data_IF_521631367833
#
_entry.id   IF_521631367833
#
_cell.length_a   1.000
_cell.length_b   1.000
_cell.length_c   1.000
_cell.angle_alpha   90.00
_cell.angle_beta   90.00
_cell.angle_gamma   90.00
#
_symmetry.space_group_name_H-M   'P 1'
#
loop_
_entity.id
_entity.type
_entity.pdbx_description
1 polymer ?
#
# COMPACT_ATOMS: atom_id res chain seq x y z
N UNK A 1 -19.41 9.14 -14.26
CA UNK A 1 -20.20 9.80 -12.58
C UNK A 1 -19.41 10.42 -12.74
N UNK A 2 -20.32 11.46 -12.37
CA UNK A 2 -19.58 12.81 -11.58
C UNK A 2 -18.93 12.79 -10.08
N UNK A 3 -17.42 13.70 -9.95
CA UNK A 3 -16.65 13.43 -8.96
C UNK A 3 -17.72 13.52 -7.33
N UNK A 4 -18.64 14.62 -7.32
CA UNK A 4 -19.55 14.73 -6.28
C UNK A 4 -20.12 13.37 -6.10
N UNK A 5 -20.82 12.99 -6.47
CA UNK A 5 -21.39 11.70 -6.58
C UNK A 5 -20.38 10.54 -5.94
N UNK A 6 -19.21 10.61 -6.43
CA UNK A 6 -18.06 8.93 -6.01
C UNK A 6 -17.60 9.79 -4.47
N UNK A 7 -17.77 11.09 -4.45
CA UNK A 7 -16.95 11.43 -2.77
C UNK A 7 -18.14 10.85 -1.72
N UNK A 8 -19.71 11.34 -2.60
CA UNK A 8 -20.93 10.79 -1.77
C UNK A 8 -20.76 9.47 -1.57
N UNK A 9 -20.13 8.39 -2.25
CA UNK A 9 -20.01 6.51 -2.34
C UNK A 9 -18.93 6.50 -1.27
N UNK A 10 -17.83 7.15 -1.44
CA UNK A 10 -16.90 6.74 -0.47
C UNK A 10 -17.29 7.21 1.18
N UNK A 11 -17.73 8.41 1.17
CA UNK A 11 -17.88 8.69 2.71
C UNK A 11 -19.03 8.33 3.11
N UNK A 12 -20.51 8.60 2.59
CA UNK A 12 -21.42 7.77 3.38
C UNK A 12 -22.14 6.52 3.09
N UNK A 13 -21.38 5.38 2.12
CA UNK A 13 -21.37 4.32 1.68
C UNK A 13 -20.34 3.14 1.89
N UNK A 14 -19.07 4.09 2.73
CA UNK A 14 -17.73 3.43 2.89
C UNK A 14 -17.57 2.27 1.57
N UNK A 15 -17.87 2.94 0.39
CA UNK A 15 -17.16 2.09 -0.90
C UNK A 15 -16.13 2.52 -1.12
N UNK A 16 -14.91 1.33 -1.17
CA UNK A 16 -13.75 1.38 -1.37
C UNK A 16 -13.39 0.18 -3.11
N UNK A 17 -12.33 0.72 -3.66
CA UNK A 17 -11.96 0.19 -4.42
C UNK A 17 -11.64 -1.62 -3.94
N UNK A 18 -12.32 -2.56 -4.96
CA UNK A 18 -11.72 -4.14 -4.65
C UNK A 18 -10.31 -4.07 -4.37
N UNK A 19 -9.47 -4.76 -3.69
CA UNK A 19 -7.98 -4.99 -3.82
C UNK A 19 -7.84 -6.22 -4.90
N UNK A 20 -6.77 -5.63 -5.55
CA UNK A 20 -6.95 -6.96 -6.64
C UNK A 20 -6.16 -7.96 -6.17
N UNK A 21 -6.27 -9.22 -6.74
CA UNK A 21 -6.12 -11.20 -6.84
C UNK A 21 -4.51 -10.98 -6.58
N UNK A 22 -3.89 -10.35 -7.65
CA UNK A 22 -2.12 -10.32 -7.41
C UNK A 22 -1.94 -9.39 -6.49
N UNK A 23 -2.28 -8.80 -5.58
CA UNK A 23 -1.98 -8.17 -4.19
C UNK A 23 -1.34 -8.79 -3.44
N UNK A 24 -0.06 -8.76 -2.75
CA UNK A 24 0.54 -8.96 -1.77
C UNK A 24 -0.22 -9.38 -0.83
N UNK A 25 -0.25 -10.05 0.12
CA UNK A 25 -1.28 -10.35 1.42
C UNK A 25 -0.66 -9.27 2.32
N UNK A 26 0.30 -9.08 2.55
CA UNK A 26 0.90 -7.50 2.86
C UNK A 26 0.29 -5.96 2.85
N UNK A 27 0.89 -5.92 1.83
CA UNK A 27 -0.18 -4.81 1.13
C UNK A 27 -1.57 -4.56 1.23
N UNK A 28 -2.84 -5.96 0.95
CA UNK A 28 -3.86 -6.30 1.18
C UNK A 28 -4.34 -5.36 2.65
N UNK A 29 -3.57 -6.25 3.24
CA UNK A 29 -3.88 -5.89 4.79
C UNK A 29 -3.66 -4.53 5.17
N UNK A 30 -2.55 -3.54 4.88
CA UNK A 30 -2.23 -2.43 4.83
C UNK A 30 -3.60 -1.55 4.34
N UNK A 31 -4.00 -1.73 2.88
CA UNK A 31 -4.77 -1.39 2.80
C UNK A 31 -6.22 -1.06 3.48
N UNK A 32 -6.56 -2.69 3.80
CA UNK A 32 -7.98 -2.84 4.88
C UNK A 32 -8.22 -1.78 6.12
N UNK A 33 -6.36 -1.93 6.76
CA UNK A 33 -6.62 -1.42 7.89
C UNK A 33 -6.48 0.42 7.76
N UNK A 34 -5.93 0.96 6.78
CA UNK A 34 -6.22 2.58 6.82
C UNK A 34 -7.42 2.90 6.15
N UNK A 35 -8.48 1.47 5.77
CA UNK A 35 -9.90 2.18 4.98
C UNK A 35 -11.07 2.13 6.50
N UNK A 36 -10.40 1.46 7.27
CA UNK A 36 -11.72 1.01 8.63
C UNK A 36 -12.38 2.84 8.98
N UNK A 37 -13.92 2.03 8.71
CA UNK A 37 -14.78 2.85 8.86
C UNK A 37 -14.39 3.90 10.22
N UNK A 38 -14.20 2.93 11.40
CA UNK A 38 -13.76 4.05 12.88
C UNK A 38 -12.69 4.46 12.41
N UNK A 39 -12.44 5.40 12.92
CA UNK A 39 -11.04 6.37 12.96
C UNK A 39 -10.04 6.24 13.51
N UNK A 40 -10.74 5.08 14.60
CA UNK A 40 -9.74 4.79 16.06
C UNK A 40 -9.43 3.91 15.67
N UNK A 41 -9.85 3.01 15.10
CA UNK A 41 -9.08 1.89 14.26
C UNK A 41 -7.98 1.89 13.35
N UNK A 42 -8.33 2.69 12.81
CA UNK A 42 -6.91 3.19 11.35
C UNK A 42 -5.88 3.18 12.27
N UNK A 43 -4.66 3.05 11.50
CA UNK A 43 -3.05 2.29 11.64
C UNK A 43 -2.70 4.04 12.03
N UNK A 44 -1.88 4.33 13.17
CA UNK A 44 -1.00 6.00 12.72
C UNK A 44 0.13 5.34 12.03
N UNK A 45 0.96 6.46 11.53
CA UNK A 45 1.51 6.81 10.48
C UNK A 45 3.07 5.73 10.65
N UNK A 46 3.31 5.74 12.00
CA UNK A 46 4.37 4.83 12.77
C UNK A 46 4.07 3.32 12.20
N UNK A 47 2.96 2.95 12.64
CA UNK A 47 2.52 1.96 12.04
C UNK A 47 2.23 1.69 10.82
N UNK A 48 1.72 1.84 10.10
CA UNK A 48 1.88 2.16 8.62
C UNK A 48 3.54 1.87 8.12
N UNK A 49 4.18 2.81 8.98
CA UNK A 49 5.49 2.94 7.80
C UNK A 49 6.12 1.53 8.38
N UNK A 50 5.74 1.26 9.83
CA UNK A 50 6.36 -0.13 10.00
C UNK A 50 6.01 -1.65 9.16
N UNK A 51 4.36 -1.60 8.80
CA UNK A 51 3.55 -2.17 7.66
C UNK A 51 4.65 -2.52 6.51
N UNK A 52 4.64 -1.08 5.79
CA UNK A 52 5.23 -0.85 4.79
C UNK A 52 6.78 -1.63 4.53
N UNK A 53 7.37 -1.49 5.70
CA UNK A 53 8.41 -2.13 5.56
C UNK A 53 8.85 -3.87 5.50
N UNK A 54 8.00 -4.04 6.24
CA UNK A 54 7.42 -5.67 6.33
C UNK A 54 7.04 -6.13 4.84
N UNK A 55 6.45 -5.38 4.51
CA UNK A 55 5.88 -5.69 3.05
C UNK A 55 6.73 -5.30 1.75
N UNK A 56 7.83 -4.24 2.19
CA UNK A 56 8.60 -4.49 0.96
C UNK A 56 9.89 -5.52 1.16
N UNK A 57 10.07 -6.10 2.18
CA UNK A 57 10.70 -7.40 2.78
C UNK A 57 10.58 -8.37 2.23
N UNK A 58 8.84 -8.27 2.16
CA UNK A 58 7.98 -9.57 0.96
C UNK A 58 8.60 -9.52 -0.10
N UNK A 59 8.24 -8.28 -0.87
CA UNK A 59 8.67 -8.39 -1.94
C UNK A 59 9.94 -9.00 -2.58
N UNK A 60 10.97 -8.57 -1.27
CA UNK A 60 12.49 -8.86 -2.16
C UNK A 60 12.65 -10.62 -1.70
N UNK A 61 11.61 -11.21 -1.32
CA UNK A 61 11.88 -12.79 -0.54
C UNK A 61 11.15 -13.96 -1.47
N UNK A 62 9.97 -13.12 -2.31
CA UNK A 62 8.92 -13.75 -2.95
C UNK A 62 9.24 -13.90 -4.40
N UNK A 63 9.83 -12.92 -5.22
CA UNK A 63 10.51 -12.94 -6.62
C UNK A 63 11.64 -14.33 -6.74
N UNK A 64 11.59 -14.83 -5.79
CA UNK A 64 12.72 -16.48 -6.01
C UNK A 64 11.86 -17.24 -6.47
N UNK A 65 10.72 -17.24 -6.44
CA UNK A 65 9.54 -18.16 -7.03
C UNK A 65 8.71 -17.74 -8.83
N UNK A 66 9.19 -16.61 -9.41
CA UNK A 66 8.82 -16.19 -10.26
C UNK A 66 9.95 -16.03 -11.72
N UNK A 67 10.73 -17.10 -12.18
CA UNK A 67 11.78 -17.23 -13.41
C UNK A 67 12.32 -16.18 -14.13
N UNK A 68 13.68 -16.52 -13.52
CA UNK A 68 14.98 -15.87 -14.97
C UNK A 68 13.87 -15.12 -15.95
N UNK A 69 14.25 -13.86 -16.09
CA UNK A 69 15.01 -13.27 -17.47
C UNK A 69 14.42 -11.59 -16.68
N UNK A 70 15.49 -10.81 -16.29
CA UNK A 70 16.43 -9.75 -16.93
C UNK A 70 16.72 -8.95 -15.42
N UNK A 71 18.10 -8.36 -15.61
CA UNK A 71 19.30 -7.99 -14.66
C UNK A 71 18.61 -6.49 -13.86
N UNK A 72 18.92 -6.69 -12.85
CA UNK A 72 18.73 -5.74 -11.66
C UNK A 72 20.32 -4.58 -12.23
N UNK A 73 19.87 -3.48 -12.54
CA UNK A 73 20.37 -2.19 -11.61
C UNK A 73 19.52 -1.16 -11.17
N UNK A 74 19.34 -0.58 -10.41
CA UNK A 74 19.43 0.73 -9.94
C UNK A 74 18.84 0.93 -8.67
N UNK A 75 20.09 0.91 -7.84
CA UNK A 75 19.89 1.10 -5.90
C UNK A 75 19.07 2.31 -5.60
N UNK A 76 18.12 2.11 -4.51
CA UNK A 76 17.77 2.96 -3.86
C UNK A 76 18.64 4.23 -3.53
N UNK A 77 18.97 5.41 -4.02
CA UNK A 77 19.76 6.47 -3.35
C UNK A 77 18.19 7.04 -2.94
N UNK A 78 18.82 7.06 -1.34
CA UNK A 78 18.23 7.77 -0.40
C UNK A 78 19.22 9.18 -0.73
N UNK A 79 18.83 10.32 -1.07
CA UNK A 79 19.33 11.58 -0.98
C UNK A 79 18.44 12.62 -1.27
N UNK A 80 17.23 12.82 -0.89
CA UNK A 80 16.69 14.76 -1.27
C UNK A 80 15.94 14.72 0.09
N UNK A 81 16.02 14.43 1.40
CA UNK A 81 15.85 15.13 2.20
C UNK A 81 16.64 15.93 2.97
N UNK A 82 16.92 17.00 2.16
CA UNK A 82 17.77 18.46 2.74
C UNK A 82 17.67 19.35 1.47
N UNK A 83 16.91 19.29 0.64
CA UNK A 83 16.79 20.62 -0.04
C UNK A 83 14.99 21.17 -0.72
N UNK A 84 14.62 21.85 0.30
CA UNK A 84 13.84 22.49 0.67
C UNK A 84 13.63 23.60 1.56
#
# INVERSE_FOLDING_TARGET
MEPLQVASLVVKSGIRPPIPEDCLPSLSEIMTRCWQTNPDARPNFTQIVEMIHVAQFEMMTTVGKARSRRSITHPMMNDDILNI
#
